data_IF_624350562800
#
_entry.id   IF_624350562800
#
_cell.length_a   1.000
_cell.length_b   1.000
_cell.length_c   1.000
_cell.angle_alpha   90.00
_cell.angle_beta   90.00
_cell.angle_gamma   90.00
#
_symmetry.space_group_name_H-M   'P 1'
#
loop_
_entity.id
_entity.type
_entity.pdbx_description
1 polymer ?
#
# COMPACT_ATOMS: atom_id res chain seq x y z
N UNK A 1 -5.56 -2.60 -5.43
CA UNK A 1 -5.15 -1.55 -5.49
C UNK A 1 -5.99 -0.34 -6.37
N UNK A 2 -6.57 -0.82 -7.64
CA UNK A 2 -6.94 0.04 -8.11
C UNK A 2 -8.98 0.32 -7.67
N UNK A 3 -9.12 -0.53 -7.18
CA UNK A 3 -10.34 -0.36 -6.62
C UNK A 3 -9.40 0.47 -5.07
N UNK A 4 -8.80 0.54 -4.26
CA UNK A 4 -8.26 1.47 -3.40
C UNK A 4 -8.07 2.48 -3.59
N UNK A 5 -7.58 2.59 -4.66
CA UNK A 5 -6.65 4.43 -4.82
C UNK A 5 -7.60 4.61 -6.43
N UNK A 6 -8.39 3.94 -7.18
CA UNK A 6 -9.30 4.53 -8.71
C UNK A 6 -10.39 4.15 -8.29
N UNK A 7 -10.79 3.34 -7.34
CA UNK A 7 -12.41 2.91 -7.58
C UNK A 7 -13.50 4.20 -7.30
N UNK A 8 -14.53 3.28 -7.28
CA UNK A 8 -15.53 4.41 -6.43
C UNK A 8 -15.60 4.83 -5.32
N UNK A 9 -14.82 4.76 -4.70
CA UNK A 9 -14.07 5.16 -3.25
C UNK A 9 -12.93 5.21 -3.50
N UNK A 10 -12.48 6.79 -4.12
CA UNK A 10 -11.25 7.00 -3.77
C UNK A 10 -10.72 7.33 -2.44
N UNK A 11 -10.03 6.02 -1.94
CA UNK A 11 -9.17 6.23 -0.19
C UNK A 11 -8.48 7.40 -0.19
N UNK A 12 -7.98 7.80 -1.48
CA UNK A 12 -7.02 9.26 -1.51
C UNK A 12 -8.27 10.43 -2.03
N UNK A 13 -8.72 10.79 -1.20
CA UNK A 13 -9.70 12.00 -1.80
C UNK A 13 -8.93 13.61 -1.64
N UNK A 14 -7.94 13.41 -1.21
CA UNK A 14 -7.82 15.21 -1.20
C UNK A 14 -6.05 15.43 -0.93
N UNK A 15 -5.51 16.01 -1.92
CA UNK A 15 -4.22 16.47 -2.56
C UNK A 15 -3.22 16.32 -1.23
N UNK A 16 -3.55 16.30 0.16
CA UNK A 16 -3.16 16.22 1.29
C UNK A 16 -2.65 15.46 2.05
N UNK A 17 -3.63 14.36 1.65
CA UNK A 17 -3.52 12.41 2.79
C UNK A 17 -2.63 12.46 2.44
N UNK A 18 -2.36 11.49 3.67
CA UNK A 18 -1.03 10.59 3.65
C UNK A 18 -1.48 9.11 3.74
N UNK A 19 -0.47 8.11 2.96
CA UNK A 19 -0.39 6.92 2.75
C UNK A 19 0.98 6.15 3.67
N UNK A 20 0.56 4.96 4.19
CA UNK A 20 1.78 3.89 4.41
C UNK A 20 1.15 2.87 3.91
N UNK A 21 2.58 2.35 2.77
CA UNK A 21 2.43 1.13 1.80
C UNK A 21 3.12 0.32 2.52
N UNK A 22 2.73 -1.08 3.27
CA UNK A 22 3.88 -2.04 3.43
C UNK A 22 4.42 -2.66 2.03
N UNK A 23 5.54 -3.43 2.31
CA UNK A 23 5.87 -3.59 1.45
C UNK A 23 6.53 -3.00 -0.14
N UNK A 24 6.77 -2.37 0.13
CA UNK A 24 6.95 -1.20 -0.75
C UNK A 24 7.85 -1.34 -2.20
N UNK A 25 8.59 -2.52 -2.10
CA UNK A 25 9.38 -2.90 -3.00
C UNK A 25 8.89 -4.19 -3.61
N UNK A 26 7.58 -4.45 -3.60
CA UNK A 26 7.07 -5.41 -4.03
C UNK A 26 6.35 -5.15 -5.19
N UNK A 27 5.85 -5.52 -6.39
CA UNK A 27 5.23 -5.34 -7.59
C UNK A 27 3.89 -4.51 -7.26
N UNK A 28 3.12 -4.68 -6.41
CA UNK A 28 2.31 -3.76 -6.00
C UNK A 28 2.46 -2.74 -5.20
N UNK A 29 3.43 -3.00 -3.96
CA UNK A 29 3.95 -1.62 -3.59
C UNK A 29 4.44 -0.40 -4.65
N UNK A 30 5.60 -1.09 -5.35
CA UNK A 30 6.04 -0.08 -6.49
C UNK A 30 5.14 0.41 -7.23
N UNK A 31 3.86 -0.10 -7.91
CA UNK A 31 2.68 0.91 -8.39
C UNK A 31 2.48 1.70 -7.39
N UNK A 32 1.74 1.04 -6.71
CA UNK A 32 0.94 1.33 -5.01
C UNK A 32 1.68 3.45 -4.77
N UNK A 33 2.90 3.13 -4.81
CA UNK A 33 3.72 4.27 -4.65
C UNK A 33 3.67 5.01 -5.17
N UNK A 34 3.98 4.61 -6.88
CA UNK A 34 3.77 5.77 -7.67
C UNK A 34 2.22 6.83 -8.14
N UNK A 35 1.44 5.52 -8.29
CA UNK A 35 0.17 6.35 -8.24
C UNK A 35 -0.52 7.31 -7.39
N UNK A 36 -0.22 6.64 -6.04
CA UNK A 36 -0.47 7.79 -4.80
C UNK A 36 0.75 8.82 -4.91
N UNK A 37 1.59 8.90 -5.30
CA UNK A 37 2.59 10.49 -5.80
C UNK A 37 1.51 11.28 -6.71
N UNK A 38 1.36 10.55 -8.04
CA UNK A 38 0.62 11.32 -8.51
C UNK A 38 -0.58 11.89 -8.32
N UNK A 39 -1.34 11.23 -7.33
CA UNK A 39 -2.93 11.80 -7.00
C UNK A 39 -2.48 12.56 -5.88
N UNK A 40 -1.25 13.04 -5.67
CA UNK A 40 -1.04 13.69 -4.56
C UNK A 40 -0.77 13.51 -3.04
N UNK A 41 -0.62 12.12 -2.72
CA UNK A 41 -0.46 11.89 -1.75
C UNK A 41 0.87 11.69 -0.79
N UNK A 42 0.73 12.18 0.29
CA UNK A 42 2.13 12.09 1.02
C UNK A 42 2.55 10.18 1.38
N UNK A 43 3.74 9.31 0.65
CA UNK A 43 3.89 7.93 0.83
C UNK A 43 4.93 8.14 1.59
N UNK A 44 4.64 6.93 2.63
CA UNK A 44 5.42 6.42 3.61
C UNK A 44 5.50 4.75 3.03
N UNK A 45 6.70 4.20 2.96
CA UNK A 45 6.97 2.39 2.74
C UNK A 45 7.70 2.02 3.74
N UNK A 46 7.73 0.39 3.73
CA UNK A 46 8.10 -0.36 4.25
C UNK A 46 8.82 -1.55 3.50
N UNK A 47 10.23 -1.79 3.91
CA UNK A 47 11.05 -2.32 3.10
C UNK A 47 12.27 -3.35 3.72
N UNK A 48 12.40 -4.56 3.12
CA UNK A 48 13.71 -5.12 4.23
C UNK A 48 14.81 -4.97 3.93
N UNK A 49 15.10 -3.66 3.18
CA UNK A 49 16.55 -3.65 3.25
C UNK A 49 17.17 -2.42 2.78
N UNK A 50 18.01 -1.65 3.49
CA UNK A 50 18.53 -0.06 2.73
C UNK A 50 18.13 -0.01 1.48
N UNK A 51 18.81 -1.10 1.09
CA UNK A 51 18.88 -1.00 -1.09
C UNK A 51 17.56 -0.71 -1.36
N UNK A 52 16.92 -1.27 -0.77
CA UNK A 52 15.26 -1.39 -1.35
C UNK A 52 14.07 -0.21 -0.76
N UNK A 53 14.97 -0.06 0.51
CA UNK A 53 14.47 1.26 0.69
C UNK A 53 14.97 2.78 -0.31
N UNK A 54 16.02 2.41 -0.70
CA UNK A 54 16.90 3.40 -1.31
C UNK A 54 15.57 4.01 -2.93
N UNK A 55 15.71 2.59 -3.17
CA UNK A 55 14.80 2.56 -4.31
C UNK A 55 13.00 2.94 -4.63
N UNK A 56 12.83 2.11 -3.54
CA UNK A 56 11.29 3.25 -2.82
C UNK A 56 11.58 4.48 -2.73
N UNK A 57 12.14 5.17 -2.58
CA UNK A 57 12.58 6.64 -2.34
C UNK A 57 12.73 7.25 -3.42
N UNK A 58 13.09 6.41 -4.84
CA UNK A 58 13.38 6.99 -5.92
C UNK A 58 12.35 7.11 -6.76
N UNK A 59 11.07 5.40 -6.40
CA UNK A 59 9.63 5.74 -7.23
C UNK A 59 8.93 7.53 -6.27
N UNK A 60 9.21 7.89 -5.29
CA UNK A 60 8.14 8.90 -4.79
C UNK A 60 7.67 9.01 -3.42
N UNK A 61 7.91 7.73 -2.44
CA UNK A 61 7.75 7.60 -1.24
C UNK A 61 8.76 8.89 -0.33
N UNK A 62 8.21 9.49 0.54
CA UNK A 62 8.58 10.71 0.99
C UNK A 62 10.04 10.01 2.22
N UNK A 63 9.50 8.30 2.77
CA UNK A 63 10.14 8.20 3.53
C UNK A 63 10.02 6.46 3.81
N UNK A 64 11.17 5.61 3.55
CA UNK A 64 10.86 4.10 3.54
C UNK A 64 11.90 3.17 4.79
N UNK A 65 11.00 2.97 5.21
CA UNK A 65 11.21 2.50 6.78
C UNK A 65 11.41 0.76 6.51
N UNK A 66 12.87 0.65 7.18
CA UNK A 66 14.01 -1.07 7.38
C UNK A 66 13.00 -1.23 8.26
N UNK A 67 11.80 -2.03 7.87
CA UNK A 67 11.21 -2.63 9.04
C UNK A 67 12.08 -3.66 9.65
N UNK A 68 13.06 -4.45 9.21
CA UNK A 68 14.10 -5.48 10.06
C UNK A 68 15.05 -4.74 10.84
N UNK A 69 15.20 -3.04 10.87
CA UNK A 69 16.09 -2.23 11.98
C UNK A 69 15.49 -1.19 12.72
N UNK A 70 14.29 -0.84 12.00
CA UNK A 70 13.46 0.43 13.17
C UNK A 70 12.47 -0.03 12.91
N UNK A 71 11.55 0.55 14.35
CA UNK A 71 10.22 -0.13 14.40
C UNK A 71 9.55 0.98 13.37
N UNK A 72 8.84 0.66 12.55
CA UNK A 72 7.90 1.21 11.79
C UNK A 72 6.95 2.17 12.29
N UNK A 73 6.08 1.72 13.45
CA UNK A 73 5.08 2.58 14.59
C UNK A 73 5.54 3.61 14.98
N UNK A 74 6.66 3.37 15.71
CA UNK A 74 7.41 4.55 16.29
C UNK A 74 7.73 6.02 15.43
N UNK A 75 8.37 5.20 14.07
CA UNK A 75 9.24 5.51 12.98
C UNK A 75 7.52 6.85 12.51
N UNK A 76 6.79 6.22 12.03
CA UNK A 76 5.38 6.93 11.46
C UNK A 76 5.14 7.93 12.02
N UNK A 77 5.04 7.58 13.17
CA UNK A 77 4.21 8.47 14.49
C UNK A 77 5.22 10.09 14.62
N UNK A 78 6.36 9.74 14.78
CA UNK A 78 7.49 10.72 14.34
C UNK A 78 7.19 11.47 13.26
N UNK A 79 7.30 10.77 12.00
CA UNK A 79 7.25 11.56 11.35
C UNK A 79 5.93 12.34 10.62
N UNK A 80 4.38 12.00 11.34
CA UNK A 80 3.37 12.37 10.89
C UNK A 80 3.19 13.41 12.43
N UNK A 81 4.32 13.55 13.48
CA UNK A 81 3.97 14.42 14.47
C UNK A 81 2.77 14.16 15.65
N UNK A 82 2.22 12.63 15.84
CA UNK A 82 1.81 11.88 16.20
C UNK A 82 -0.31 12.22 15.51
N UNK A 83 0.32 12.75 14.53
CA UNK A 83 -1.25 12.83 13.85
C UNK A 83 -1.52 11.18 13.01
N UNK A 84 -0.81 10.26 12.07
CA UNK A 84 -0.66 9.21 11.83
C UNK A 84 -0.59 9.72 10.29
N UNK A 85 -1.08 8.03 9.55
CA UNK A 85 -1.49 8.27 8.27
C UNK A 85 -3.32 8.16 8.00
N UNK A 86 -3.41 8.63 7.01
CA UNK A 86 -4.79 8.90 6.31
C UNK A 86 -5.42 7.03 5.83
N UNK A 87 -4.17 6.33 5.34
CA UNK A 87 -4.36 5.30 4.71
C UNK A 87 -3.26 4.24 4.66
N UNK A 88 -3.68 3.02 4.72
CA UNK A 88 -2.56 2.30 5.09
C UNK A 88 -3.02 0.77 4.51
N UNK A 89 -1.39 0.67 3.21
CA UNK A 89 -1.96 -0.46 2.32
C UNK A 89 -1.14 -1.66 2.87
N UNK A 90 -2.33 -2.66 2.62
CA UNK A 90 -1.28 -3.64 4.28
C UNK A 90 -1.06 -5.09 3.19
N UNK A 91 0.15 -5.46 3.21
CA UNK A 91 0.03 -7.10 2.52
C UNK A 91 0.59 -8.33 3.85
N UNK A 92 0.82 -7.69 5.06
CA UNK A 92 0.97 -8.14 6.18
C UNK A 92 0.14 -8.96 6.72
N UNK A 93 -1.05 -8.29 7.05
CA UNK A 93 -1.74 -8.32 8.33
C UNK A 93 -1.32 -9.11 9.71
N UNK A 94 -1.63 -9.84 9.97
CA UNK A 94 -1.27 -10.76 11.02
C UNK A 94 -1.00 -9.73 12.59
N UNK A 95 -0.34 -9.71 13.05
CA UNK A 95 0.44 -9.09 14.04
C UNK A 95 0.66 -7.54 14.06
N UNK A 96 0.40 -7.67 12.80
CA UNK A 96 0.86 -6.42 11.92
C UNK A 96 -0.55 -5.04 12.13
N UNK A 97 -1.75 -5.68 12.14
CA UNK A 97 -3.09 -5.21 12.00
C UNK A 97 -3.02 -4.30 13.70
N UNK A 98 -2.82 -4.46 14.52
CA UNK A 98 -2.56 -3.12 15.81
C UNK A 98 -1.94 -2.97 15.69
N UNK A 99 -0.73 -2.82 15.22
CA UNK A 99 0.43 -2.11 15.08
C UNK A 99 -0.39 -1.02 13.78
N UNK A 100 -0.45 -1.16 12.91
CA UNK A 100 -1.38 -0.39 11.99
C UNK A 100 -2.18 0.44 12.59
N UNK A 101 -3.10 0.37 13.49
CA UNK A 101 -4.13 1.08 14.03
C UNK A 101 -3.43 2.22 14.68
N UNK A 102 -2.06 2.15 15.61
CA UNK A 102 -1.61 2.72 16.33
C UNK A 102 -0.88 3.98 15.41
N UNK A 103 -0.51 3.71 13.96
CA UNK A 103 -0.27 4.43 12.64
C UNK A 103 -1.13 5.43 12.12
N UNK A 104 -2.96 5.39 12.39
CA UNK A 104 -3.81 5.76 11.68
C UNK A 104 -4.05 7.61 12.25
N UNK A 105 -4.32 8.00 11.37
CA UNK A 105 -4.98 9.14 11.51
C UNK A 105 -6.69 8.78 12.30
N UNK A 106 -7.47 10.09 13.10
CA UNK A 106 -8.86 9.91 13.13
C UNK A 106 -9.39 9.74 11.66
N UNK A 107 -10.32 8.83 11.71
CA UNK A 107 -11.07 8.47 10.66
C UNK A 107 -10.33 7.50 9.39
N UNK A 108 -9.00 7.31 9.57
CA UNK A 108 -8.12 6.42 9.03
C UNK A 108 -8.29 5.19 8.29
N UNK A 109 -8.27 4.51 7.31
CA UNK A 109 -8.47 3.52 6.64
C UNK A 109 -7.17 2.37 6.39
N UNK A 110 -7.54 1.02 6.68
CA UNK A 110 -6.87 0.09 6.84
C UNK A 110 -7.06 -1.27 5.50
N UNK A 111 -6.11 -0.98 4.98
CA UNK A 111 -6.73 -2.05 3.52
C UNK A 111 -6.14 -3.16 3.17
N UNK A 112 -6.40 -4.15 3.74
CA UNK A 112 -5.58 -5.40 3.65
C UNK A 112 -6.12 -6.04 2.40
N UNK A 113 -4.81 -6.23 1.86
CA UNK A 113 -4.27 -6.62 0.48
C UNK A 113 -3.93 -8.59 0.47
N UNK A 114 -2.91 -8.97 1.34
CA UNK A 114 -2.66 -9.62 1.58
C UNK A 114 -2.37 -10.60 3.32
N UNK A 115 -2.16 -11.53 3.17
CA UNK A 115 -1.68 -11.98 4.40
C UNK A 115 -1.16 -12.87 4.85
N UNK A 116 0.74 -12.37 3.90
CA UNK A 116 1.53 -12.69 4.43
C UNK A 116 2.12 -13.19 5.51
N UNK A 117 2.00 -12.34 6.95
CA UNK A 117 1.91 -12.35 8.44
C UNK A 117 0.90 -13.15 9.51
N UNK A 118 -0.20 -13.72 8.58
CA UNK A 118 -0.88 -14.77 9.27
C UNK A 118 -2.13 -14.58 8.92
N UNK A 119 -3.31 -15.39 9.29
CA UNK A 119 -4.83 -15.21 8.56
C UNK A 119 -5.46 -14.65 10.37
N UNK A 120 -4.76 -14.48 11.38
CA UNK A 120 -5.06 -13.97 12.57
C UNK A 120 -4.67 -13.15 13.40
N UNK A 121 -5.51 -12.04 14.19
CA UNK A 121 -4.66 -11.07 14.62
C UNK A 121 -5.70 -10.18 15.58
N UNK A 122 -4.76 -10.00 16.63
CA UNK A 122 -5.50 -8.73 17.48
C UNK A 122 -6.31 -7.41 17.20
N UNK A 123 -6.99 -7.01 17.73
CA UNK A 123 -7.42 -5.72 17.09
C UNK A 123 -8.09 -5.17 18.95
N UNK A 124 -7.45 -3.90 18.66
CA UNK A 124 -7.97 -3.60 20.06
C UNK A 124 -9.00 -2.49 19.55
N UNK A 125 -10.70 -3.03 19.81
CA UNK A 125 -11.56 -2.34 19.43
C UNK A 125 -11.74 -0.43 20.47
N UNK A 126 -11.12 -0.80 21.33
CA UNK A 126 -11.07 0.83 21.93
C UNK A 126 -10.99 1.94 21.30
N UNK A 127 -9.41 1.48 19.99
CA UNK A 127 -9.22 2.39 19.35
C UNK A 127 -9.81 2.76 17.91
N UNK A 128 -10.31 1.51 17.72
CA UNK A 128 -11.74 1.28 16.52
C UNK A 128 -12.41 2.24 16.55
N UNK A 129 -13.18 1.92 17.99
CA UNK A 129 -14.23 3.01 18.08
C UNK A 129 -13.91 4.77 18.26
N UNK A 130 -13.14 4.87 19.03
CA UNK A 130 -12.89 6.24 19.48
C UNK A 130 -12.22 7.14 18.06
N UNK A 131 -11.18 6.57 17.27
CA UNK A 131 -10.64 6.85 15.88
C UNK A 131 -11.42 6.67 15.01
N UNK A 132 -12.76 6.40 15.10
CA UNK A 132 -13.47 5.82 13.58
C UNK A 132 -13.04 5.03 12.48
N UNK A 133 -11.97 4.40 12.82
CA UNK A 133 -11.17 3.61 12.05
C UNK A 133 -11.96 2.95 11.07
N UNK A 134 -11.87 2.75 9.85
CA UNK A 134 -12.06 2.08 8.76
C UNK A 134 -11.38 0.68 8.56
N UNK A 135 -11.86 -0.64 8.61
CA UNK A 135 -10.54 -1.98 7.86
C UNK A 135 -11.44 -2.82 7.07
N UNK A 136 -10.70 -2.79 6.29
CA UNK A 136 -11.87 -3.27 4.82
C UNK A 136 -10.77 -4.18 3.95
N UNK A 137 -10.86 -5.35 3.82
CA UNK A 137 -10.07 -6.42 2.68
C UNK A 137 -10.60 -6.21 1.37
N UNK A 138 -9.62 -6.35 0.32
CA UNK A 138 -9.90 -6.54 -0.75
C UNK A 138 -8.79 -7.36 -1.85
N UNK A 139 -9.83 -8.07 -2.51
CA UNK A 139 -9.30 -8.85 -3.32
C UNK A 139 -9.85 -9.21 -5.12
N UNK A 140 -9.54 -9.35 -5.60
CA UNK A 140 -9.94 -9.15 -7.26
C UNK A 140 -10.20 -10.76 -7.74
N UNK A 141 -10.17 -12.00 -7.56
CA UNK A 141 -9.89 -13.35 -8.12
C UNK A 141 -11.18 -13.56 -7.80
N UNK A 142 -11.84 -13.41 -6.36
CA UNK A 142 -13.27 -14.17 -6.74
C UNK A 142 -14.97 -12.86 -7.19
N UNK A 143 -14.06 -11.95 -7.48
CA UNK A 143 -15.08 -10.80 -7.94
C UNK A 143 -15.87 -11.06 -9.42
N UNK A 144 -17.02 -10.86 -9.60
CA UNK A 144 -17.72 -11.11 -10.49
C UNK A 144 -16.98 -10.01 -11.71
N UNK A 145 -17.28 -10.35 -13.00
CA UNK A 145 -16.35 -9.99 -14.34
C UNK A 145 -16.88 -8.97 -14.61
N UNK A 146 -18.24 -8.29 -14.02
CA UNK A 146 -18.91 -6.69 -14.38
C UNK A 146 -18.14 -6.00 -13.31
N UNK A 147 -17.79 -6.29 -12.13
CA UNK A 147 -16.88 -5.42 -11.02
C UNK A 147 -15.45 -5.43 -11.58
N UNK A 148 -14.44 -6.70 -12.19
CA UNK A 148 -13.83 -6.52 -12.62
C UNK A 148 -13.71 -5.65 -14.05
N UNK A 149 -14.61 -5.36 -14.90
CA UNK A 149 -14.57 -4.79 -15.76
C UNK A 149 -14.62 -3.21 -15.18
N UNK A 150 -15.09 -3.31 -14.32
CA UNK A 150 -15.21 -1.89 -13.79
C UNK A 150 -14.06 -1.08 -13.29
N UNK A 151 -13.42 -1.65 -12.95
CA UNK A 151 -11.86 -1.57 -12.22
C UNK A 151 -11.03 -1.52 -13.55
N UNK A 152 -10.94 -2.10 -15.03
CA UNK A 152 -10.53 -1.88 -15.98
C UNK A 152 -10.71 -0.76 -16.19
N UNK A 153 -11.92 -0.83 -16.89
CA UNK A 153 -12.42 1.00 -17.46
C UNK A 153 -12.21 1.98 -16.48
N UNK A 154 -11.81 1.77 -15.07
CA UNK A 154 -11.11 3.20 -13.97
C UNK A 154 -9.89 3.61 -14.40
N UNK A 155 -9.00 2.32 -14.35
CA UNK A 155 -7.83 2.49 -14.68
C UNK A 155 -7.42 2.92 -16.08
N UNK A 156 -7.96 2.70 -17.34
CA UNK A 156 -8.13 3.09 -18.52
C UNK A 156 -8.54 4.58 -18.12
N UNK A 157 -9.43 5.37 -17.71
CA UNK A 157 -9.44 6.12 -17.53
C UNK A 157 -8.74 7.21 -16.61
N UNK A 158 -8.60 6.74 -15.23
CA UNK A 158 -7.40 7.46 -14.35
C UNK A 158 -6.22 7.08 -14.30
N UNK A 159 -5.52 6.04 -15.22
CA UNK A 159 -4.44 5.66 -14.58
C UNK A 159 -3.26 5.51 -16.35
N UNK A 160 -4.05 5.20 -17.06
CA UNK A 160 -3.54 4.81 -18.70
C UNK A 160 -2.95 6.00 -19.10
N UNK A 161 -3.32 7.21 -18.79
CA UNK A 161 -2.50 8.46 -19.00
C UNK A 161 -1.55 8.74 -18.90
N UNK A 162 -1.18 8.26 -17.39
CA UNK A 162 0.28 8.29 -16.59
C UNK A 162 1.19 7.48 -17.17
N UNK A 163 0.40 6.07 -17.71
CA UNK A 163 1.48 5.34 -18.33
C UNK A 163 2.13 5.74 -19.67
N UNK A 164 1.24 6.22 -20.62
CA UNK A 164 1.56 6.67 -21.92
C UNK A 164 2.96 7.26 -21.56
N UNK A 165 2.38 8.71 -20.85
CA UNK A 165 3.64 9.57 -20.49
C UNK A 165 4.84 9.38 -19.83
N UNK A 166 5.26 8.19 -19.32
CA UNK A 166 5.86 7.39 -18.39
C UNK A 166 5.86 8.16 -17.19
N UNK A 167 4.59 8.67 -16.37
CA UNK A 167 4.66 8.79 -15.29
C UNK A 167 4.93 7.87 -14.22
N UNK A 168 4.26 6.79 -14.44
CA UNK A 168 3.98 5.45 -13.92
C UNK A 168 4.86 4.44 -14.65
N UNK A 169 5.96 3.68 -14.15
CA UNK A 169 6.49 2.63 -15.13
C UNK A 169 6.64 1.24 -14.01
N UNK A 170 6.72 0.46 -15.32
CA UNK A 170 6.64 -0.76 -14.38
C UNK A 170 7.84 -0.72 -13.96
N UNK A 171 8.03 -1.62 -12.69
CA UNK A 171 9.53 -1.80 -12.05
C UNK A 171 9.72 -3.34 -12.09
N UNK A 172 10.44 -3.77 -12.35
CA UNK A 172 10.71 -5.12 -12.64
C UNK A 172 12.08 -5.51 -12.12
N UNK A 173 12.09 -5.84 -11.04
CA UNK A 173 13.39 -6.34 -10.07
C UNK A 173 13.74 -8.11 -10.42
N UNK A 174 12.71 -8.87 -10.82
CA UNK A 174 13.19 -10.36 -11.60
C UNK A 174 13.55 -10.46 -12.21
N UNK A 175 14.96 -10.52 -12.48
CA UNK A 175 15.19 -11.75 -13.81
C UNK A 175 14.40 -13.27 -13.46
N UNK A 176 13.52 -13.54 -14.19
CA UNK A 176 12.61 -14.46 -14.40
C UNK A 176 13.63 -15.39 -15.10
N UNK A 177 14.86 -15.91 -14.52
CA UNK A 177 15.34 -16.92 -14.53
C UNK A 177 14.03 -18.22 -14.74
N UNK A 178 13.64 -18.55 -15.51
CA UNK A 178 12.77 -20.10 -16.00
C UNK A 178 13.69 -21.20 -15.16
N UNK A 179 13.24 -21.77 -14.36
CA UNK A 179 14.30 -23.10 -14.06
C UNK A 179 13.76 -23.92 -15.48
N UNK A 180 14.91 -24.04 -16.69
CA UNK A 180 14.84 -24.98 -17.69
C UNK A 180 15.00 -26.30 -16.92
N UNK A 181 14.05 -26.80 -17.02
CA UNK A 181 14.02 -28.48 -16.63
C UNK A 181 14.77 -28.88 -17.78
N UNK A 182 15.95 -29.11 -17.45
CA UNK A 182 17.12 -30.08 -17.94
C UNK A 182 16.96 -31.09 -17.21
N UNK A 183 16.33 -32.03 -18.25
CA UNK A 183 16.38 -33.38 -17.61
C UNK A 183 15.69 -34.78 -18.05
N UNK A 184 15.77 -35.39 -19.01
CA UNK A 184 15.43 -36.92 -18.74
C UNK A 184 14.59 -36.95 -20.54
#
# INVERSE_FOLDING_TARGET
>A
IAECLVGSEMCIRDSNESILIHGGASGIGTTAIQLAKIFGAKVYATAGSAKKCAAVKKLGAIECINYKKENFEKKINLLTKDKGVNLILDMVAGDYVERNLKCLSEDGKLVIIAVQGGLKGSLNFGYLMRKRYTITGSTLRPQEDKVKASYVRSLIKHVWPFLEKRQVVPVSYTHLTLPTKSGV
#
